data_IF_210948707412
#
_entry.id   IF_210948707412
#
_cell.length_a   1.000
_cell.length_b   1.000
_cell.length_c   1.000
_cell.angle_alpha   90.00
_cell.angle_beta   90.00
_cell.angle_gamma   90.00
#
_symmetry.space_group_name_H-M   'P 1'
#
loop_
_entity.id
_entity.type
_entity.pdbx_description
1 polymer ?
#
# COMPACT_ATOMS: atom_id res chain seq x y z
N UNK A 1 2.60 11.64 -6.34
CA UNK A 1 2.80 12.46 -5.32
C UNK A 1 4.02 11.65 -4.38
N UNK A 2 4.82 12.11 -3.97
CA UNK A 2 5.47 11.36 -2.61
C UNK A 2 5.41 11.28 -1.53
N UNK A 3 4.95 10.39 -0.62
CA UNK A 3 4.99 10.84 0.54
C UNK A 3 5.78 10.96 1.41
N UNK A 4 5.95 12.33 1.29
CA UNK A 4 7.23 12.78 2.42
C UNK A 4 7.08 12.76 3.77
N UNK A 5 6.71 12.47 4.44
CA UNK A 5 6.27 12.16 5.82
C UNK A 5 6.57 10.31 5.72
N UNK A 6 6.59 9.51 4.70
CA UNK A 6 6.87 8.31 5.16
C UNK A 6 8.10 8.42 4.72
N UNK A 7 8.87 9.33 3.52
CA UNK A 7 10.48 9.61 3.29
C UNK A 7 11.35 9.82 4.69
N UNK A 8 10.43 11.18 5.29
CA UNK A 8 11.34 11.34 6.46
C UNK A 8 11.73 10.36 7.56
N UNK A 9 10.68 9.49 7.73
CA UNK A 9 10.56 8.72 8.94
C UNK A 9 11.42 6.99 8.65
N UNK A 10 11.57 7.16 7.41
CA UNK A 10 12.09 5.56 6.96
C UNK A 10 13.30 6.20 6.83
N UNK A 11 14.42 7.66 6.72
CA UNK A 11 15.40 7.67 6.75
C UNK A 11 15.47 8.42 8.15
N UNK A 12 15.23 8.27 9.49
CA UNK A 12 15.51 8.77 10.28
C UNK A 12 16.66 8.90 11.01
N UNK A 13 17.79 7.32 10.42
CA UNK A 13 19.27 7.51 10.96
C UNK A 13 19.98 8.43 10.09
N UNK A 14 19.79 8.90 8.99
CA UNK A 14 20.14 9.44 8.00
C UNK A 14 20.06 10.63 8.14
N UNK A 15 19.36 11.83 9.15
CA UNK A 15 18.89 13.12 9.31
C UNK A 15 20.32 13.35 10.30
N UNK A 16 20.55 15.06 9.49
CA UNK A 16 21.83 15.67 10.22
C UNK A 16 21.06 17.11 10.72
N UNK A 17 21.54 17.12 11.44
CA UNK A 17 20.97 18.72 12.49
C UNK A 17 21.35 20.04 11.31
N UNK A 18 20.70 21.17 11.20
CA UNK A 18 20.90 21.89 10.40
C UNK A 18 21.01 23.17 11.28
N UNK A 19 22.07 23.98 11.09
CA UNK A 19 21.97 25.36 12.20
C UNK A 19 21.84 26.45 10.88
N UNK A 20 20.47 26.99 10.75
CA UNK A 20 19.99 28.38 10.35
C UNK A 20 20.07 29.17 11.80
N UNK A 21 20.57 30.90 11.44
CA UNK A 21 19.46 31.57 12.94
C UNK A 21 18.46 31.79 12.23
N UNK A 22 17.96 31.11 13.34
CA UNK A 22 16.29 31.64 13.47
C UNK A 22 15.19 32.30 12.47
N UNK A 23 15.83 31.25 10.84
CA UNK A 23 15.36 31.36 9.56
C UNK A 23 13.75 30.61 9.63
N UNK A 24 12.75 31.15 9.01
CA UNK A 24 11.53 30.16 8.32
C UNK A 24 12.15 29.19 7.54
N UNK A 25 11.67 27.77 7.97
CA UNK A 25 12.60 26.64 6.96
C UNK A 25 11.60 26.51 5.65
N UNK A 26 10.58 27.50 5.30
CA UNK A 26 10.06 28.01 4.07
C UNK A 26 10.96 29.09 3.44
N UNK A 27 11.71 29.30 4.29
CA UNK A 27 12.44 30.61 3.26
C UNK A 27 13.97 30.55 2.83
N UNK A 28 14.65 29.34 2.77
CA UNK A 28 15.90 28.82 2.76
C UNK A 28 16.05 28.33 1.35
N UNK A 29 15.58 28.76 0.34
CA UNK A 29 15.78 28.48 -0.99
C UNK A 29 16.68 29.35 -1.33
N UNK A 30 16.92 30.15 -1.22
CA UNK A 30 18.38 30.84 -1.37
C UNK A 30 19.62 30.18 -0.52
N UNK A 31 19.47 29.40 0.16
CA UNK A 31 20.41 28.89 1.49
C UNK A 31 20.96 27.64 0.58
N UNK A 32 19.43 26.85 0.61
CA UNK A 32 19.99 25.85 -0.37
C UNK A 32 20.31 25.67 -1.59
N UNK A 33 20.20 26.50 -2.35
CA UNK A 33 20.28 27.05 -3.95
C UNK A 33 19.28 25.83 -4.65
N UNK A 34 18.14 26.33 -3.86
CA UNK A 34 17.23 24.94 -4.59
C UNK A 34 15.77 25.85 -4.82
N UNK A 35 14.50 25.27 -5.26
CA UNK A 35 13.70 26.11 -5.06
C UNK A 35 12.41 24.90 -4.25
N UNK A 36 11.64 25.84 -3.50
CA UNK A 36 10.83 25.07 -2.47
C UNK A 36 9.59 24.55 -3.34
N UNK A 37 9.40 23.41 -2.90
CA UNK A 37 8.25 22.36 -3.80
C UNK A 37 6.96 22.20 -2.68
N UNK A 38 7.13 22.09 -1.46
CA UNK A 38 5.81 22.26 -0.61
C UNK A 38 6.85 23.40 1.00
N UNK A 39 5.60 23.77 0.95
CA UNK A 39 5.70 24.44 2.39
C UNK A 39 5.08 23.24 3.41
N UNK A 40 6.41 23.68 4.88
CA UNK A 40 5.48 23.39 5.64
C UNK A 40 4.69 24.22 6.25
N UNK A 41 3.73 23.33 7.01
CA UNK A 41 2.12 24.17 7.75
C UNK A 41 2.51 25.01 8.73
N UNK A 42 3.57 24.05 9.50
CA UNK A 42 3.54 24.29 10.94
C UNK A 42 4.79 23.32 11.54
N UNK A 43 5.44 23.80 12.51
CA UNK A 43 6.47 23.10 13.26
C UNK A 43 6.91 21.82 13.21
N UNK A 44 5.68 20.96 12.87
CA UNK A 44 5.66 19.50 12.78
C UNK A 44 6.09 19.14 11.33
N UNK A 45 5.34 20.61 10.54
CA UNK A 45 5.62 19.17 9.08
C UNK A 45 6.40 19.79 8.38
N UNK A 46 6.56 19.04 7.06
CA UNK A 46 7.74 19.02 6.11
C UNK A 46 8.15 20.14 5.46
N UNK A 47 9.36 20.69 5.18
CA UNK A 47 9.66 21.89 3.77
C UNK A 47 10.07 20.96 3.30
N UNK A 48 10.00 20.82 1.60
CA UNK A 48 10.31 20.07 0.72
C UNK A 48 11.04 21.12 -0.57
N UNK A 49 12.67 21.10 -0.71
CA UNK A 49 13.41 21.53 -2.07
C UNK A 49 13.91 20.76 -2.58
N UNK A 50 13.47 21.31 -3.94
CA UNK A 50 14.43 20.66 -5.35
C UNK A 50 15.66 21.41 -5.16
N UNK A 51 16.91 20.72 -4.84
CA UNK A 51 18.06 21.12 -5.05
C UNK A 51 19.04 20.66 -5.82
N UNK A 52 18.43 20.12 -7.39
CA UNK A 52 19.24 19.35 -8.35
C UNK A 52 18.51 18.05 -8.48
N UNK A 53 20.03 17.19 -7.93
CA UNK A 53 19.79 15.94 -7.51
C UNK A 53 19.35 15.19 -6.61
N UNK A 54 19.22 16.06 -5.32
CA UNK A 54 18.21 15.68 -4.91
C UNK A 54 17.53 16.38 -4.36
N UNK A 55 16.32 15.53 -3.65
CA UNK A 55 15.06 16.63 -2.97
C UNK A 55 15.83 17.25 -1.25
N UNK A 56 15.79 17.84 -0.90
CA UNK A 56 15.89 18.36 0.46
C UNK A 56 15.05 18.74 1.48
N UNK A 57 14.92 17.67 2.28
CA UNK A 57 13.47 17.85 3.50
C UNK A 57 14.13 18.36 4.94
N UNK A 58 13.09 19.23 5.43
CA UNK A 58 13.50 20.09 6.30
C UNK A 58 11.98 19.87 7.22
N UNK A 59 12.33 19.55 8.73
CA UNK A 59 11.91 20.03 9.85
C UNK A 59 12.13 20.50 11.10
N UNK A 60 11.73 20.96 12.30
CA UNK A 60 11.94 20.68 13.31
C UNK A 60 11.54 19.88 14.05
N UNK A 61 12.25 19.41 14.86
CA UNK A 61 11.88 17.88 15.58
C UNK A 61 13.38 18.24 16.74
N UNK A 62 13.19 18.67 17.58
CA UNK A 62 13.98 18.53 18.76
C UNK A 62 14.97 19.64 17.94
N UNK A 63 14.97 20.78 17.86
CA UNK A 63 15.70 21.43 16.22
C UNK A 63 15.65 21.26 15.14
N UNK A 64 16.21 22.10 14.10
CA UNK A 64 15.93 22.12 12.42
C UNK A 64 16.76 20.93 12.37
N UNK A 65 15.63 19.73 11.61
CA UNK A 65 17.00 18.84 10.95
C UNK A 65 16.94 18.40 9.47
N UNK A 66 17.74 18.15 8.58
CA UNK A 66 17.76 17.87 7.32
C UNK A 66 18.01 16.75 6.92
N UNK A 67 17.41 16.35 5.93
CA UNK A 67 17.35 15.06 5.24
C UNK A 67 17.47 15.20 3.84
N UNK A 68 18.51 14.51 3.48
CA UNK A 68 18.79 14.70 1.76
C UNK A 68 18.43 13.31 1.12
N UNK A 69 17.76 13.54 0.19
CA UNK A 69 17.25 12.26 -1.13
C UNK A 69 17.34 12.23 -2.11
N UNK A 70 18.62 11.54 -2.46
CA UNK A 70 19.10 11.40 -4.06
C UNK A 70 17.51 11.07 -4.81
N UNK A 71 17.43 12.01 -6.21
CA UNK A 71 15.91 11.85 -6.49
C UNK A 71 16.08 10.52 -7.84
N UNK A 72 16.89 9.89 -7.86
CA UNK A 72 17.73 8.64 -8.68
C UNK A 72 17.44 7.42 -7.60
N UNK A 73 16.89 7.57 -6.38
CA UNK A 73 16.49 6.51 -5.62
C UNK A 73 15.47 6.41 -5.06
N UNK A 74 14.25 7.58 -5.74
CA UNK A 74 12.98 7.18 -5.71
C UNK A 74 12.25 6.82 -6.57
N UNK A 75 12.64 5.43 -6.69
CA UNK A 75 12.10 4.35 -7.51
C UNK A 75 11.02 3.69 -6.83
N UNK A 76 10.00 2.93 -7.70
CA UNK A 76 9.02 1.51 -7.68
C UNK A 76 9.02 0.95 -8.05
N UNK A 77 9.12 -0.55 -7.69
CA UNK A 77 9.53 -1.56 -8.55
C UNK A 77 8.03 -2.73 -8.21
N UNK A 78 7.24 -2.93 -9.67
CA UNK A 78 6.31 -3.50 -9.63
C UNK A 78 6.74 -5.12 -10.25
N UNK A 79 5.99 -6.13 -9.83
CA UNK A 79 6.18 -7.14 -10.11
C UNK A 79 5.15 -7.76 -10.59
N UNK A 80 5.21 -8.53 -11.80
CA UNK A 80 3.92 -9.38 -11.79
C UNK A 80 3.86 -10.06 -13.22
N UNK A 81 2.82 -11.47 -13.00
CA UNK A 81 2.80 -12.10 -14.04
C UNK A 81 1.66 -11.61 -15.04
N UNK A 82 2.26 -12.06 -16.62
CA UNK A 82 1.10 -11.61 -17.73
C UNK A 82 0.59 -12.45 -18.48
N UNK A 83 -0.39 -13.02 -18.10
CA UNK A 83 -1.04 -14.02 -18.75
C UNK A 83 -2.16 -13.47 -20.04
N UNK A 84 -2.07 -12.60 -20.06
CA UNK A 84 -2.96 -12.01 -21.65
C UNK A 84 -2.30 -11.33 -22.52
N UNK A 85 -3.01 -11.58 -23.40
CA UNK A 85 -2.14 -10.87 -24.85
C UNK A 85 -2.74 -9.01 -24.84
N UNK A 86 -1.23 -8.70 -24.36
CA UNK A 86 -1.18 -7.14 -23.76
C UNK A 86 -0.66 -6.56 -25.06
N UNK A 87 -0.07 -7.51 -26.75
CA UNK A 87 0.69 -6.63 -27.58
C UNK A 87 2.18 -7.19 -27.48
N UNK A 88 2.60 -7.94 -26.60
CA UNK A 88 3.82 -8.36 -26.25
C UNK A 88 4.28 -9.02 -27.91
N UNK A 89 5.53 -9.08 -28.30
CA UNK A 89 5.89 -10.37 -28.96
C UNK A 89 6.11 -11.34 -28.09
N UNK A 90 5.96 -12.03 -27.06
CA UNK A 90 6.44 -12.70 -25.89
C UNK A 90 5.61 -13.78 -25.65
N UNK A 91 5.68 -14.92 -25.72
CA UNK A 91 4.80 -16.16 -25.24
C UNK A 91 4.36 -16.39 -23.51
N UNK A 92 3.28 -16.41 -23.74
CA UNK A 92 2.31 -16.34 -22.31
C UNK A 92 3.00 -17.89 -21.53
N UNK A 93 2.57 -17.30 -20.55
CA UNK A 93 2.56 -16.06 -19.51
C UNK A 93 4.24 -15.56 -19.54
N UNK A 94 4.53 -14.26 -19.24
CA UNK A 94 5.60 -14.35 -19.08
C UNK A 94 5.90 -13.25 -17.46
N UNK A 95 7.05 -13.13 -17.38
CA UNK A 95 7.20 -12.30 -16.28
C UNK A 95 7.47 -10.41 -16.59
N UNK A 96 6.81 -9.76 -16.03
CA UNK A 96 7.20 -8.65 -16.45
C UNK A 96 7.51 -7.33 -15.09
N UNK A 97 8.25 -7.29 -14.90
CA UNK A 97 9.29 -6.10 -14.03
C UNK A 97 9.07 -4.77 -14.41
N UNK A 98 8.44 -3.29 -13.64
CA UNK A 98 8.60 -2.50 -14.25
C UNK A 98 9.04 -1.52 -13.09
N UNK A 99 10.00 -1.09 -13.44
CA UNK A 99 10.91 -0.01 -12.28
C UNK A 99 10.13 1.47 -13.39
N UNK A 100 9.33 2.46 -11.88
CA UNK A 100 9.37 3.97 -12.32
C UNK A 100 10.15 4.28 -11.56
N UNK A 101 10.79 5.50 -11.98
CA UNK A 101 11.11 6.85 -11.31
C UNK A 101 10.02 8.10 -11.56
N UNK A 102 9.47 8.52 -10.61
CA UNK A 102 8.20 10.06 -10.87
C UNK A 102 9.17 10.67 -10.72
N UNK A 103 10.42 10.82 -9.45
CA UNK A 103 11.00 11.88 -9.85
C UNK A 103 11.97 12.58 -10.93
N UNK A 104 12.65 11.28 -11.61
CA UNK A 104 13.53 11.66 -12.54
C UNK A 104 12.28 11.63 -14.02
N UNK A 105 11.88 10.96 -13.65
CA UNK A 105 10.70 10.58 -15.09
C UNK A 105 11.49 9.79 -15.80
N UNK A 106 12.51 8.70 -15.41
CA UNK A 106 13.30 7.42 -15.75
C UNK A 106 12.33 5.92 -16.00
N UNK A 107 11.39 5.41 -16.72
CA UNK A 107 11.42 3.98 -16.46
C UNK A 107 12.25 3.02 -17.19
N UNK A 108 11.74 1.72 -16.46
CA UNK A 108 12.54 0.44 -17.52
C UNK A 108 11.54 -0.61 -17.13
N UNK A 109 11.48 -1.45 -18.13
CA UNK A 109 10.31 -3.02 -18.17
C UNK A 109 11.74 -3.92 -18.54
N UNK A 110 11.56 -4.73 -17.73
CA UNK A 110 12.25 -5.90 -18.16
C UNK A 110 11.21 -7.57 -18.10
N UNK A 111 11.11 -8.10 -19.15
CA UNK A 111 10.06 -8.93 -19.53
C UNK A 111 11.13 -10.51 -19.86
N UNK A 112 10.66 -11.36 -19.29
CA UNK A 112 10.98 -12.91 -19.57
C UNK A 112 9.86 -14.15 -19.46
N UNK A 113 10.15 -14.28 -20.60
CA UNK A 113 9.23 -15.46 -20.88
C UNK A 113 9.06 -16.94 -19.65
N UNK A 114 8.04 -17.29 -19.30
CA UNK A 114 7.72 -18.40 -18.21
C UNK A 114 7.81 -19.67 -19.09
N UNK A 115 8.50 -20.97 -18.76
CA UNK A 115 8.71 -21.70 -19.03
C UNK A 115 7.96 -23.17 -17.97
N UNK A 116 7.64 -24.19 -18.16
CA UNK A 116 7.17 -25.27 -17.38
C UNK A 116 8.11 -26.17 -17.97
N UNK A 117 8.77 -27.44 -16.76
CA UNK A 117 9.28 -28.50 -17.29
C UNK A 117 8.02 -29.65 -17.04
N UNK A 118 8.62 -30.68 -17.74
CA UNK A 118 7.59 -31.98 -17.33
C UNK A 118 7.58 -32.36 -15.92
N UNK A 119 8.77 -31.94 -15.02
CA UNK A 119 8.40 -31.74 -13.59
C UNK A 119 8.16 -30.58 -12.55
N UNK A 120 7.33 -30.00 -13.63
CA UNK A 120 7.00 -28.83 -12.53
C UNK A 120 7.37 -28.15 -12.51
N UNK A 121 8.98 -27.70 -12.64
CA UNK A 121 10.20 -26.54 -12.36
C UNK A 121 9.43 -25.46 -13.46
N UNK A 122 9.05 -24.40 -12.65
CA UNK A 122 9.50 -22.96 -13.12
C UNK A 122 10.49 -22.45 -13.50
N UNK A 123 10.84 -21.80 -14.78
CA UNK A 123 11.93 -21.10 -15.64
C UNK A 123 11.71 -19.93 -16.49
N UNK A 124 12.43 -18.89 -16.24
CA UNK A 124 12.41 -17.59 -16.93
C UNK A 124 13.98 -17.61 -18.00
N UNK A 125 13.60 -17.28 -18.84
CA UNK A 125 15.33 -16.92 -19.79
C UNK A 125 15.60 -18.17 -19.70
N UNK A 126 15.70 -18.99 -19.30
CA UNK A 126 16.42 -20.45 -19.12
C UNK A 126 16.94 -20.73 -17.98
N UNK A 127 16.69 -19.91 -16.43
CA UNK A 127 17.16 -20.01 -15.56
C UNK A 127 16.19 -19.97 -14.38
N UNK A 128 16.14 -21.88 -13.51
CA UNK A 128 14.67 -21.81 -12.93
C UNK A 128 14.90 -20.45 -11.59
N UNK A 129 13.23 -20.56 -11.86
CA UNK A 129 12.08 -19.53 -10.64
C UNK A 129 13.16 -20.03 -9.22
N UNK A 130 13.50 -18.79 -8.62
CA UNK A 130 13.40 -19.58 -6.95
C UNK A 130 12.65 -18.26 -6.21
N UNK A 131 12.06 -18.60 -5.46
CA UNK A 131 11.67 -17.89 -4.15
C UNK A 131 12.63 -16.77 -3.68
N UNK A 132 13.31 -17.36 -3.22
CA UNK A 132 14.45 -16.76 -2.34
C UNK A 132 15.68 -15.10 -2.98
N UNK A 133 15.35 -15.34 -4.54
CA UNK A 133 16.48 -14.58 -5.80
C UNK A 133 15.62 -14.60 -7.05
N UNK A 134 16.05 -13.08 -6.91
CA UNK A 134 15.19 -12.64 -8.39
C UNK A 134 16.20 -12.91 -9.58
N UNK A 135 15.31 -13.54 -10.84
CA UNK A 135 16.36 -13.99 -12.73
C UNK A 135 17.39 -12.57 -12.42
N UNK A 136 18.06 -13.29 -13.86
CA UNK A 136 18.82 -11.83 -14.02
C UNK A 136 17.87 -11.07 -14.75
N UNK A 137 17.79 -10.02 -14.07
CA UNK A 137 17.14 -9.09 -14.63
C UNK A 137 18.06 -7.92 -15.47
N UNK A 138 18.18 -7.35 -16.77
CA UNK A 138 18.75 -6.41 -16.82
C UNK A 138 18.11 -5.00 -17.51
N UNK A 139 18.12 -3.61 -16.58
CA UNK A 139 17.49 -2.38 -16.84
C UNK A 139 18.61 -1.65 -17.43
N UNK A 140 17.65 -0.47 -18.05
CA UNK A 140 19.03 0.91 -19.08
C UNK A 140 18.50 1.86 -18.19
N UNK A 141 19.06 1.65 -16.64
CA UNK A 141 18.55 2.93 -16.09
C UNK A 141 20.18 3.28 -15.01
N UNK A 142 20.29 4.41 -15.24
CA UNK A 142 21.52 4.96 -14.46
C UNK A 142 21.76 4.63 -12.99
N UNK A 143 20.81 3.99 -12.35
CA UNK A 143 21.47 3.67 -10.76
C UNK A 143 21.16 2.27 -10.82
N UNK A 144 21.21 1.52 -11.88
CA UNK A 144 20.52 0.12 -12.04
C UNK A 144 22.02 -0.87 -11.05
N UNK A 145 23.32 -0.34 -10.89
CA UNK A 145 24.08 -0.98 -10.34
C UNK A 145 24.53 -0.57 -8.99
N UNK A 146 23.97 0.21 -8.81
CA UNK A 146 23.17 0.63 -7.26
C UNK A 146 22.92 -0.37 -5.87
N UNK A 147 23.97 -0.19 -4.69
CA UNK A 147 23.37 -1.19 -3.81
C UNK A 147 21.84 -1.32 -3.23
N UNK A 148 21.05 -0.19 -3.40
CA UNK A 148 19.90 0.22 -3.20
C UNK A 148 19.06 -0.55 -3.84
N UNK A 149 19.12 -0.15 -5.44
CA UNK A 149 18.41 -0.88 -6.42
C UNK A 149 18.61 -1.98 -6.58
N UNK A 150 19.48 -2.78 -6.01
CA UNK A 150 19.82 -4.50 -5.60
C UNK A 150 18.73 -5.18 -4.70
N UNK A 151 18.99 -4.21 -3.51
CA UNK A 151 18.35 -4.44 -2.53
C UNK A 151 16.59 -4.31 -2.97
N UNK A 152 16.21 -2.81 -3.14
CA UNK A 152 14.59 -2.97 -3.73
C UNK A 152 14.62 -4.04 -4.56
N UNK A 153 15.11 -4.30 -5.05
CA UNK A 153 14.54 -5.40 -6.40
C UNK A 153 14.34 -6.47 -5.87
N UNK A 154 15.21 -7.14 -4.79
CA UNK A 154 15.21 -8.32 -4.16
C UNK A 154 14.01 -8.23 -3.12
N UNK A 155 13.85 -6.90 -2.26
CA UNK A 155 12.15 -7.08 -1.40
C UNK A 155 11.15 -7.40 -2.48
N UNK A 156 11.07 -6.39 -3.57
CA UNK A 156 9.98 -6.68 -4.36
C UNK A 156 9.71 -7.98 -5.07
N UNK A 157 10.68 -8.80 -5.33
CA UNK A 157 11.16 -10.34 -5.55
C UNK A 157 10.60 -11.21 -4.54
N UNK A 158 10.77 -10.76 -3.06
CA UNK A 158 10.61 -11.57 -2.26
C UNK A 158 9.02 -11.13 -1.90
N UNK A 159 8.25 -10.37 -1.67
CA UNK A 159 7.13 -9.72 -1.77
C UNK A 159 5.84 -10.74 -2.68
N UNK A 160 6.43 -10.60 -4.10
CA UNK A 160 5.58 -11.32 -5.41
C UNK A 160 5.69 -12.29 -5.59
N UNK A 161 7.05 -13.30 -5.09
CA UNK A 161 7.56 -14.60 -5.75
C UNK A 161 6.64 -15.89 -5.69
N UNK A 162 6.32 -15.88 -4.14
CA UNK A 162 5.30 -16.97 -3.82
C UNK A 162 3.98 -16.63 -4.59
N UNK A 163 3.17 -15.64 -4.89
CA UNK A 163 1.97 -15.27 -5.80
C UNK A 163 2.26 -15.47 -7.19
N UNK A 164 3.45 -14.81 -8.06
CA UNK A 164 3.97 -14.91 -9.19
C UNK A 164 4.08 -16.82 -9.77
N UNK A 165 4.85 -17.53 -8.80
CA UNK A 165 4.87 -18.44 -8.47
C UNK A 165 3.77 -19.44 -9.26
N UNK A 166 2.98 -19.39 -8.22
CA UNK A 166 1.42 -20.31 -7.98
C UNK A 166 0.88 -20.23 -9.14
N UNK A 167 0.65 -18.41 -9.24
CA UNK A 167 0.10 -18.04 -11.11
C UNK A 167 0.25 -19.16 -11.74
N UNK A 168 1.82 -19.04 -12.16
CA UNK A 168 2.68 -19.63 -12.89
C UNK A 168 2.15 -21.18 -13.34
N UNK A 169 2.42 -21.60 -11.88
CA UNK A 169 2.50 -23.24 -11.89
C UNK A 169 0.37 -23.41 -12.86
N UNK A 170 -0.35 -22.39 -11.81
CA UNK A 170 -1.57 -22.91 -12.38
C UNK A 170 -2.09 -22.71 -13.74
N UNK A 171 -1.39 -21.74 -14.16
CA UNK A 171 -1.47 -21.67 -15.99
C UNK A 171 -1.40 -22.87 -16.74
N UNK A 172 0.08 -23.36 -16.28
CA UNK A 172 0.52 -24.29 -17.03
C UNK A 172 -0.21 -25.81 -16.46
N UNK A 173 -0.67 -25.88 -15.32
CA UNK A 173 -1.35 -26.98 -15.03
C UNK A 173 -2.96 -27.03 -15.64
N UNK A 174 -3.18 -25.67 -16.26
CA UNK A 174 -4.49 -25.45 -16.33
C UNK A 174 -5.33 -26.48 -17.16
N UNK A 175 -4.63 -27.38 -18.32
CA UNK A 175 -4.92 -28.56 -19.14
C UNK A 175 -5.20 -29.76 -17.83
N UNK A 176 -4.54 -30.04 -17.06
CA UNK A 176 -4.08 -31.10 -16.02
C UNK A 176 -5.48 -30.62 -15.04
N UNK A 177 -6.25 -29.44 -15.13
CA UNK A 177 -7.40 -29.22 -14.33
C UNK A 177 -8.33 -29.33 -14.90
N UNK A 178 -8.37 -29.63 -16.69
CA UNK A 178 -9.53 -29.66 -17.28
C UNK A 178 -9.80 -31.16 -17.01
N UNK A 179 -9.30 -32.06 -16.26
CA UNK A 179 -9.36 -33.49 -15.83
C UNK A 179 -10.06 -33.72 -14.55
N UNK A 180 -9.56 -32.40 -13.18
CA UNK A 180 -9.98 -32.62 -12.24
C UNK A 180 -11.65 -33.19 -12.18
N UNK A 181 -12.40 -33.60 -11.29
CA UNK A 181 -13.71 -33.74 -11.15
C UNK A 181 -14.39 -32.08 -10.94
N UNK A 182 -15.04 -31.95 -11.68
CA UNK A 182 -15.27 -30.92 -12.22
C UNK A 182 -15.82 -30.02 -10.71
N UNK A 183 -15.09 -28.71 -10.71
CA UNK A 183 -15.29 -27.72 -9.52
C UNK A 183 -16.82 -27.71 -8.59
N UNK A 184 -17.14 -27.66 -8.02
CA UNK A 184 -18.47 -27.47 -7.76
C UNK A 184 -19.27 -25.77 -8.54
N UNK A 185 -20.15 -26.05 -9.07
CA UNK A 185 -20.58 -25.36 -10.03
C UNK A 185 -20.63 -23.88 -9.34
N UNK A 186 -19.91 -22.56 -10.40
CA UNK A 186 -19.34 -21.04 -9.21
C UNK A 186 -20.63 -21.05 -8.27
N UNK A 187 -21.87 -20.87 -8.08
CA UNK A 187 -22.55 -20.90 -7.34
C UNK A 187 -22.13 -21.29 -5.99
N UNK A 188 -21.78 -22.98 -5.89
CA UNK A 188 -20.99 -23.28 -4.57
C UNK A 188 -19.80 -22.65 -4.42
N UNK A 189 -18.93 -22.32 -4.72
CA UNK A 189 -17.62 -21.56 -4.67
C UNK A 189 -17.96 -20.23 -3.32
N UNK A 190 -18.93 -19.61 -4.49
CA UNK A 190 -19.49 -18.33 -4.41
C UNK A 190 -20.27 -18.63 -2.90
N UNK A 191 -21.03 -19.69 -2.58
CA UNK A 191 -21.69 -19.83 -1.10
C UNK A 191 -20.81 -20.39 -0.35
N UNK A 192 -19.40 -21.21 -0.26
CA UNK A 192 -18.46 -21.14 0.48
C UNK A 192 -17.56 -20.41 0.93
N UNK A 193 -17.90 -19.35 -0.32
CA UNK A 193 -16.60 -17.79 0.20
C UNK A 193 -17.75 -16.71 1.04
N UNK A 194 -19.55 -16.61 0.64
CA UNK A 194 -20.16 -16.06 1.73
C UNK A 194 -20.18 -16.63 2.84
N UNK A 195 -20.31 -18.32 3.20
CA UNK A 195 -20.51 -18.92 4.41
C UNK A 195 -18.93 -18.59 5.01
N UNK A 196 -18.10 -18.53 4.46
CA UNK A 196 -16.76 -17.83 5.28
C UNK A 196 -16.51 -16.69 5.71
N UNK A 197 -17.21 -15.84 4.83
CA UNK A 197 -17.19 -14.63 5.04
C UNK A 197 -18.28 -13.97 6.20
N UNK A 198 -19.52 -15.12 5.71
CA UNK A 198 -20.65 -14.00 7.12
C UNK A 198 -20.07 -15.19 8.73
N UNK A 199 -19.37 -15.84 8.55
CA UNK A 199 -18.70 -16.71 9.81
C UNK A 199 -17.67 -15.34 10.34
N UNK A 200 -17.16 -14.87 9.50
CA UNK A 200 -15.40 -14.43 9.83
C UNK A 200 -16.25 -12.62 10.78
N UNK A 201 -17.42 -12.68 10.02
CA UNK A 201 -18.32 -11.02 10.49
C UNK A 201 -19.18 -11.70 11.80
N UNK A 202 -19.47 -12.17 12.17
CA UNK A 202 -20.61 -12.80 13.35
C UNK A 202 -19.39 -13.30 14.32
N UNK A 203 -18.18 -13.84 13.62
CA UNK A 203 -17.07 -13.93 15.28
C UNK A 203 -16.63 -12.35 15.27
N UNK A 204 -16.16 -12.00 14.77
CA UNK A 204 -15.64 -10.36 15.28
C UNK A 204 -16.96 -9.16 15.66
N UNK A 205 -18.03 -9.16 15.51
CA UNK A 205 -19.32 -9.02 15.89
C UNK A 205 -19.42 -9.17 17.43
N UNK A 206 -19.20 -10.49 17.45
CA UNK A 206 -19.32 -10.69 19.00
C UNK A 206 -18.29 -10.54 19.93
N UNK A 207 -17.23 -9.93 19.31
CA UNK A 207 -16.13 -9.41 19.84
C UNK A 207 -16.61 -7.97 19.91
N UNK A 208 -16.88 -7.36 18.59
CA UNK A 208 -16.81 -5.83 18.97
C UNK A 208 -18.23 -5.38 20.16
N UNK A 209 -19.13 -6.01 20.05
CA UNK A 209 -20.43 -5.96 20.81
C UNK A 209 -19.99 -5.79 22.40
N UNK A 210 -18.44 -6.82 22.83
CA UNK A 210 -18.24 -6.72 23.97
C UNK A 210 -16.84 -4.97 23.88
N UNK A 211 -16.66 -4.56 23.22
CA UNK A 211 -15.65 -3.32 23.06
C UNK A 211 -16.43 -2.11 23.04
N UNK A 212 -17.35 -2.23 22.37
CA UNK A 212 -18.07 -0.96 22.12
C UNK A 212 -19.86 -0.78 23.17
N UNK A 213 -19.73 0.27 23.87
CA UNK A 213 -21.05 0.56 24.43
C UNK A 213 -22.23 0.84 23.26
N UNK A 214 -23.34 0.74 23.55
CA UNK A 214 -24.62 1.07 23.12
C UNK A 214 -24.50 1.82 22.32
N UNK A 215 -24.15 3.55 23.21
CA UNK A 215 -23.99 4.70 22.84
C UNK A 215 -23.20 5.01 21.53
N UNK A 216 -21.99 4.18 21.63
CA UNK A 216 -21.11 4.36 20.89
C UNK A 216 -21.49 3.54 18.96
N UNK A 217 -22.20 2.85 19.77
CA UNK A 217 -22.49 1.73 18.39
C UNK A 217 -23.90 2.67 17.47
N UNK A 218 -24.91 3.09 18.26
CA UNK A 218 -25.66 3.85 17.90
C UNK A 218 -25.28 5.16 16.86
N UNK A 219 -24.61 6.64 17.50
CA UNK A 219 -23.20 6.62 17.19
C UNK A 219 -22.61 6.32 15.73
N UNK A 220 -21.75 5.70 15.44
CA UNK A 220 -21.26 4.96 14.39
C UNK A 220 -22.23 4.99 13.04
N UNK A 221 -23.54 3.86 13.81
CA UNK A 221 -24.43 3.44 13.17
C UNK A 221 -24.95 4.93 12.17
N UNK A 222 -25.07 6.28 12.59
CA UNK A 222 -25.71 7.60 12.44
C UNK A 222 -25.04 7.95 11.26
N UNK A 223 -23.65 7.69 11.49
CA UNK A 223 -22.82 8.01 10.88
C UNK A 223 -22.36 7.00 9.09
N UNK A 224 -22.71 6.20 9.46
CA UNK A 224 -22.78 4.83 8.19
C UNK A 224 -24.27 5.01 7.74
N UNK A 225 -25.07 5.93 8.15
CA UNK A 225 -26.06 6.22 7.44
C UNK A 225 -26.23 7.25 5.91
N UNK A 226 -24.82 8.35 6.62
CA UNK A 226 -24.60 8.49 5.08
C UNK A 226 -23.35 8.81 4.28
N UNK A 227 -22.95 7.18 4.85
CA UNK A 227 -21.86 6.88 3.77
C UNK A 227 -22.20 5.61 3.24
N UNK A 228 -21.32 5.26 1.79
CA UNK A 228 -21.49 4.51 1.42
C UNK A 228 -19.89 3.72 0.71
N UNK A 229 -20.20 2.42 0.74
CA UNK A 229 -18.81 1.60 0.99
C UNK A 229 -19.19 1.10 -0.69
N UNK A 230 -18.72 1.45 -1.88
CA UNK A 230 -18.35 0.83 -3.02
C UNK A 230 -17.51 -0.63 -3.36
N UNK A 231 -16.64 -0.79 -2.31
CA UNK A 231 -15.90 -1.71 -2.36
C UNK A 231 -15.46 -2.20 -1.07
N UNK A 232 -14.79 -3.40 -1.11
CA UNK A 232 -14.42 -3.95 0.19
C UNK A 232 -12.84 -3.14 0.29
N UNK A 233 -11.95 -2.52 0.11
CA UNK A 233 -11.01 -1.38 -0.05
C UNK A 233 -11.59 -0.16 0.42
N UNK A 234 -12.42 0.34 0.19
CA UNK A 234 -13.15 1.35 0.73
C UNK A 234 -13.96 1.11 2.55
N UNK A 235 -13.79 -0.27 2.99
CA UNK A 235 -14.30 -0.28 4.12
C UNK A 235 -13.27 0.53 5.34
N UNK A 236 -12.18 0.20 4.83
CA UNK A 236 -11.36 0.91 5.71
C UNK A 236 -11.27 2.86 6.05
N UNK A 237 -10.96 3.17 7.14
CA UNK A 237 -10.75 4.61 7.42
C UNK A 237 -12.19 4.98 7.91
N UNK A 238 -13.18 3.83 8.59
CA UNK A 238 -14.06 4.54 9.43
C UNK A 238 -13.84 5.73 10.72
N UNK A 239 -12.90 5.53 10.80
CA UNK A 239 -12.65 6.54 12.13
C UNK A 239 -12.56 7.73 11.35
N UNK A 240 -12.57 8.40 10.73
CA UNK A 240 -12.01 9.39 9.56
C UNK A 240 -13.80 10.07 9.31
N UNK A 241 -14.57 8.85 9.15
CA UNK A 241 -16.28 9.62 8.76
C UNK A 241 -16.68 9.56 10.17
N UNK A 242 -16.29 9.11 11.33
CA UNK A 242 -16.85 9.37 12.90
C UNK A 242 -16.25 10.44 13.16
N UNK A 243 -14.86 11.00 12.89
CA UNK A 243 -14.18 11.87 13.62
C UNK A 243 -14.84 13.65 12.81
N UNK A 244 -14.81 13.51 11.84
CA UNK A 244 -15.64 14.58 10.74
C UNK A 244 -16.65 15.36 11.48
N UNK A 245 -17.68 13.92 11.62
CA UNK A 245 -19.21 14.20 12.32
C UNK A 245 -19.10 14.17 13.58
N UNK A 246 -17.80 13.87 14.53
CA UNK A 246 -17.90 14.09 16.23
C UNK A 246 -17.18 16.13 16.04
N UNK A 247 -16.60 16.05 15.31
CA UNK A 247 -16.00 17.75 14.75
C UNK A 247 -16.92 18.69 14.36
N UNK A 248 -17.50 18.55 13.04
CA UNK A 248 -18.36 19.20 12.60
C UNK A 248 -20.05 19.24 13.34
N UNK A 249 -20.51 18.20 13.86
CA UNK A 249 -21.63 17.78 13.94
C UNK A 249 -22.08 17.45 15.71
N UNK A 250 -21.07 17.79 16.18
CA UNK A 250 -20.89 17.43 17.92
C UNK A 250 -21.66 16.20 17.97
N UNK A 251 -21.53 15.43 17.64
CA UNK A 251 -22.38 13.66 17.79
C UNK A 251 -22.12 13.22 19.13
N UNK A 252 -20.73 13.26 19.35
CA UNK A 252 -20.09 12.88 20.96
C UNK A 252 -21.08 13.17 21.96
N UNK A 253 -21.28 14.72 21.93
CA UNK A 253 -22.41 15.52 22.84
C UNK A 253 -23.61 14.87 22.87
N UNK A 254 -24.49 14.68 21.58
CA UNK A 254 -25.60 14.10 21.52
C UNK A 254 -25.80 12.68 22.03
N UNK A 255 -24.71 12.01 21.55
CA UNK A 255 -25.28 10.56 22.08
C UNK A 255 -24.34 10.42 24.00
N UNK A 256 -23.63 11.68 24.37
CA UNK A 256 -23.09 11.35 25.66
C UNK A 256 -21.86 10.31 25.41
N UNK A 257 -20.90 9.85 24.71
CA UNK A 257 -19.59 9.22 24.10
C UNK A 257 -18.25 10.29 24.47
N UNK A 258 -17.80 9.60 24.74
CA UNK A 258 -16.27 10.15 24.78
C UNK A 258 -15.65 10.03 24.04
N UNK A 259 -15.89 10.97 22.51
CA UNK A 259 -15.76 10.78 21.22
C UNK A 259 -14.18 10.43 21.38
N UNK A 260 -13.22 10.77 21.79
CA UNK A 260 -11.94 10.58 22.03
C UNK A 260 -11.44 9.27 21.87
N UNK A 261 -11.88 8.76 23.21
CA UNK A 261 -11.77 7.51 23.46
C UNK A 261 -12.64 6.68 22.40
N UNK A 262 -13.44 6.87 21.93
CA UNK A 262 -14.16 6.49 20.89
C UNK A 262 -13.14 5.93 19.60
N UNK A 263 -12.66 7.18 18.92
CA UNK A 263 -11.73 7.34 17.71
C UNK A 263 -10.72 6.84 17.92
N UNK A 264 -10.05 6.39 19.61
CA UNK A 264 -9.09 5.62 19.85
C UNK A 264 -9.42 3.99 18.96
N UNK A 265 -10.70 3.98 19.92
CA UNK A 265 -11.01 2.42 19.58
C UNK A 265 -10.85 1.73 18.02
N UNK A 266 -11.61 2.97 17.48
CA UNK A 266 -11.97 2.95 15.87
C UNK A 266 -10.42 2.64 15.45
N UNK A 267 -9.74 4.14 15.84
CA UNK A 267 -8.09 3.34 14.97
C UNK A 267 -7.57 2.43 15.28
N UNK A 268 -7.80 1.69 16.29
CA UNK A 268 -7.42 0.26 17.07
C UNK A 268 -7.96 -0.93 16.43
N UNK A 269 -9.19 -1.00 15.58
CA UNK A 269 -9.54 -2.16 15.06
C UNK A 269 -8.66 -1.99 13.46
N UNK A 270 -8.39 -3.75 12.98
CA UNK A 270 -8.19 -4.46 12.31
C UNK A 270 -9.23 -4.24 11.11
N UNK A 271 -8.45 -4.67 9.73
CA UNK A 271 -9.45 -4.22 8.74
C UNK A 271 -10.71 -5.30 8.90
N UNK A 272 -10.91 -6.97 9.11
CA UNK A 272 -11.84 -7.54 9.47
C UNK A 272 -12.89 -6.94 10.33
N UNK A 273 -12.38 -6.35 11.58
CA UNK A 273 -13.16 -5.85 12.40
C UNK A 273 -14.15 -4.79 11.88
N UNK A 274 -13.29 -3.30 10.77
CA UNK A 274 -13.92 -2.41 10.59
C UNK A 274 -15.36 -3.21 9.84
N UNK A 275 -14.75 -3.74 8.79
CA UNK A 275 -15.69 -4.31 7.76
C UNK A 275 -17.03 -5.39 8.75
N UNK A 276 -16.49 -6.05 9.83
CA UNK A 276 -17.26 -6.39 10.62
C UNK A 276 -18.76 -5.71 11.19
N UNK A 277 -17.77 -4.35 11.50
CA UNK A 277 -18.69 -2.98 12.63
C UNK A 277 -19.61 -2.57 11.37
N UNK A 278 -18.90 -2.15 9.96
CA UNK A 278 -19.41 -1.91 9.04
C UNK A 278 -21.22 -2.49 8.88
N UNK A 279 -20.83 -3.91 8.47
CA UNK A 279 -21.87 -4.95 8.06
C UNK A 279 -23.09 -5.40 9.19
N UNK A 280 -22.39 -4.97 10.43
CA UNK A 280 -23.60 -4.63 11.73
C UNK A 280 -24.35 -3.77 11.57
N UNK A 281 -24.08 -2.31 11.04
CA UNK A 281 -24.31 -1.40 11.65
C UNK A 281 -24.70 -0.22 10.42
N UNK A 282 -24.15 -0.81 8.78
CA UNK A 282 -25.40 0.04 7.53
C UNK A 282 -26.53 -0.42 7.91
N UNK A 283 -27.45 0.93 7.07
CA UNK A 283 -28.64 0.08 6.89
C UNK A 283 -28.73 -1.02 5.59
N UNK A 284 -29.80 -2.01 5.82
CA UNK A 284 -29.79 -2.64 5.11
C UNK A 284 -30.73 -1.82 3.55
N UNK A 285 -30.15 -1.62 2.46
CA UNK A 285 -30.57 -0.80 1.32
C UNK A 285 -31.93 -2.44 0.88
N UNK A 286 -33.16 -1.60 0.87
CA UNK A 286 -34.53 -1.92 0.41
C UNK A 286 -35.11 -1.66 -0.67
#
# INVERSE_FOLDING_TARGET
MYDWNALWHVHDKHRGGYRTPDADINQLADELQGKLLKSARDEHDLAVYDTGDDYTLLRHDNGLQMLRVAKHHLFDIGVRLVTADEGQALALPYLEVLVDNLATGEEAVWRGEVHCNDEGALSVNGETLRLDMPPRMQFDLPFKDEARFAAALQEAWQDAAEHTTLDAAAWFNAEALEHAPEEAPLDARIQQMCDRYAEIIRREQALLSRRFSDAELHLVAEVLRGVHFESAESCRGLWLAVEARVLHDELDHKYKVDGEALLEKLRALGYTQEVALIEALSPVQH
#
